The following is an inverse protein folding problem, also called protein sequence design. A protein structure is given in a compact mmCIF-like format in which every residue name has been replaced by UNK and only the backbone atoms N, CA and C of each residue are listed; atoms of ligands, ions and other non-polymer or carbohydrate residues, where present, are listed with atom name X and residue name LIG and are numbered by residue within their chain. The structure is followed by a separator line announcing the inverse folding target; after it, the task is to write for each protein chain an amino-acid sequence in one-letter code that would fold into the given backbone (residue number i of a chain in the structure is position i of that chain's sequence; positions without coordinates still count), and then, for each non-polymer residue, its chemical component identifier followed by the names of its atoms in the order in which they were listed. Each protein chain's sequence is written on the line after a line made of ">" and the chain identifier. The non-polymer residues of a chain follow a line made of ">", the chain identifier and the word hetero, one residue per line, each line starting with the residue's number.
data_IF_378645523546
#
_entry.id   IF_378645523546
#
_cell.length_a   1.000
_cell.length_b   1.000
_cell.length_c   1.000
_cell.angle_alpha   90.00
_cell.angle_beta   90.00
_cell.angle_gamma   90.00
#
_symmetry.space_group_name_H-M   'P 1'
#
loop_
_entity.id
_entity.type
_entity.pdbx_description
1 polymer ?
#
# COMPACT_ATOMS: atom_id res chain seq x y z
N UNK A 1 10.06 -17.16 18.22
CA UNK A 1 10.25 -16.29 17.11
C UNK A 1 11.75 -15.84 16.53
N UNK A 2 12.02 -16.54 15.67
CA UNK A 2 13.31 -16.13 14.67
C UNK A 2 13.30 -14.59 13.95
N UNK A 3 13.88 -13.39 14.31
CA UNK A 3 13.75 -12.35 14.32
C UNK A 3 14.15 -12.69 12.79
N UNK A 4 13.09 -11.88 11.52
CA UNK A 4 13.90 -12.05 10.37
C UNK A 4 14.97 -10.92 10.95
N UNK A 5 16.15 -10.95 10.18
CA UNK A 5 17.01 -9.71 9.60
C UNK A 5 16.55 -9.23 8.57
N UNK A 6 16.45 -7.63 8.85
CA UNK A 6 16.14 -6.42 8.24
C UNK A 6 17.65 -6.56 7.37
N UNK A 7 18.39 -6.63 7.55
CA UNK A 7 19.70 -5.97 6.91
C UNK A 7 19.86 -7.24 6.11
N UNK A 8 19.76 -8.11 5.59
CA UNK A 8 19.71 -9.30 4.59
C UNK A 8 18.16 -8.49 3.50
N UNK A 9 17.40 -7.96 3.81
CA UNK A 9 16.74 -7.65 3.09
C UNK A 9 16.41 -7.01 1.60
N UNK A 10 16.59 -6.66 0.77
CA UNK A 10 16.34 -5.86 -0.28
C UNK A 10 15.52 -4.46 0.01
N UNK A 11 15.85 -3.65 -0.63
CA UNK A 11 14.96 -2.17 0.14
C UNK A 11 14.84 -1.23 -1.21
N UNK A 12 13.98 -0.61 -1.08
CA UNK A 12 13.61 0.48 -2.02
C UNK A 12 13.25 1.77 -1.43
N UNK A 13 13.22 3.18 -1.72
CA UNK A 13 13.08 4.01 -1.54
C UNK A 13 12.21 5.10 -1.99
N UNK A 14 11.35 5.75 -1.66
CA UNK A 14 10.47 6.39 -2.47
C UNK A 14 10.74 7.27 -3.10
N UNK A 15 10.26 7.67 -4.59
CA UNK A 15 10.45 8.23 -5.00
C UNK A 15 9.41 9.23 -6.01
N UNK A 16 9.86 10.32 -6.38
CA UNK A 16 9.13 11.32 -7.14
C UNK A 16 9.47 11.29 -8.36
N UNK A 17 8.43 10.46 -9.21
CA UNK A 17 8.29 10.38 -10.49
C UNK A 17 7.97 11.35 -12.17
N UNK A 18 7.34 11.81 -11.42
CA UNK A 18 6.72 12.90 -12.29
C UNK A 18 5.68 13.80 -12.07
N UNK A 19 4.60 14.61 -12.73
CA UNK A 19 3.86 15.62 -13.00
C UNK A 19 2.50 15.24 -13.15
N UNK A 20 1.33 15.85 -13.10
CA UNK A 20 0.27 15.49 -13.73
C UNK A 20 -0.08 16.85 -13.28
N UNK A 21 -0.64 17.13 -14.30
CA UNK A 21 -1.53 18.32 -14.84
C UNK A 21 -2.57 18.74 -15.98
N UNK A 22 -3.46 19.46 -15.84
CA UNK A 22 -4.68 20.04 -16.63
C UNK A 22 -4.71 20.43 -17.52
N UNK A 23 -4.65 19.73 -18.98
CA UNK A 23 -4.35 20.40 -20.39
C UNK A 23 -5.39 20.98 -20.54
N UNK A 24 -5.93 22.25 -20.14
CA UNK A 24 -7.00 23.18 -21.00
C UNK A 24 -7.30 23.01 -22.12
N UNK A 25 -6.61 22.73 -23.32
CA UNK A 25 -6.80 22.47 -24.46
C UNK A 25 -7.39 21.60 -25.37
N UNK A 26 -7.05 19.90 -24.34
CA UNK A 26 -7.51 19.18 -24.79
C UNK A 26 -9.00 18.74 -23.63
N UNK A 27 -9.18 19.61 -22.94
CA UNK A 27 -9.92 19.13 -21.14
C UNK A 27 -9.07 17.86 -20.62
N UNK A 28 -8.42 17.15 -20.75
CA UNK A 28 -7.17 16.09 -20.19
C UNK A 28 -6.58 16.31 -19.07
N UNK A 29 -6.51 15.17 -18.21
CA UNK A 29 -5.35 15.40 -17.40
C UNK A 29 -4.37 14.22 -18.07
N UNK A 30 -2.82 15.26 -17.58
CA UNK A 30 -2.13 14.64 -18.80
C UNK A 30 -0.44 13.99 -17.70
N UNK A 31 -0.50 13.41 -17.30
CA UNK A 31 1.34 12.87 -16.57
C UNK A 31 1.92 12.76 -17.43
N UNK A 32 3.32 13.47 -16.70
CA UNK A 32 4.34 12.88 -17.67
C UNK A 32 5.45 12.75 -16.15
N UNK A 33 6.15 11.80 -16.76
CA UNK A 33 7.36 10.93 -16.04
C UNK A 33 8.76 12.33 -16.23
N UNK A 34 9.17 12.56 -15.21
CA UNK A 34 10.80 13.21 -15.04
C UNK A 34 11.52 13.10 -16.62
N UNK A 35 11.58 14.35 -16.89
CA UNK A 35 12.67 13.86 -18.46
C UNK A 35 13.81 12.60 -18.40
N UNK A 36 14.58 12.85 -16.48
CA UNK A 36 15.95 12.27 -16.32
C UNK A 36 15.27 11.02 -15.48
N UNK A 37 13.73 10.52 -15.88
CA UNK A 37 13.32 9.16 -14.51
C UNK A 37 14.37 8.03 -15.28
N UNK A 38 15.04 7.78 -16.01
CA UNK A 38 15.34 6.47 -16.64
C UNK A 38 16.83 6.67 -16.05
N UNK A 39 17.49 7.94 -15.90
CA UNK A 39 18.96 8.24 -15.35
C UNK A 39 18.92 8.03 -13.92
N UNK A 40 18.19 9.10 -13.43
CA UNK A 40 18.56 10.00 -12.32
C UNK A 40 17.11 9.27 -10.95
N UNK A 41 17.12 9.07 -9.94
CA UNK A 41 16.49 8.96 -8.85
C UNK A 41 16.79 10.45 -7.97
N UNK A 42 15.10 10.71 -7.75
CA UNK A 42 15.11 11.53 -6.98
C UNK A 42 13.87 11.24 -5.67
N UNK A 43 14.58 11.35 -4.63
CA UNK A 43 14.02 10.94 -3.59
C UNK A 43 12.53 11.84 -3.06
N UNK A 44 11.28 10.85 -2.93
CA UNK A 44 9.89 11.60 -2.58
C UNK A 44 9.91 13.05 -1.66
N UNK A 45 11.09 13.38 -0.65
CA UNK A 45 10.95 14.35 0.16
C UNK A 45 11.49 15.11 -0.23
N UNK A 46 12.00 14.89 -1.67
CA UNK A 46 12.28 16.51 -2.48
C UNK A 46 11.79 17.29 -2.77
N UNK A 47 10.09 17.29 -2.79
CA UNK A 47 9.25 17.72 -3.26
C UNK A 47 8.86 18.06 -2.34
N UNK A 48 7.81 19.66 -2.40
CA UNK A 48 6.49 20.38 -2.18
C UNK A 48 5.79 20.54 -2.71
N UNK A 49 4.41 20.66 -1.89
CA UNK A 49 3.11 20.86 -2.77
C UNK A 49 2.62 20.71 -3.52
N UNK A 50 1.53 20.24 -3.10
CA UNK A 50 0.70 19.66 -4.34
C UNK A 50 1.04 18.25 -4.09
N UNK A 51 1.36 17.28 -3.63
CA UNK A 51 1.93 16.15 -3.71
C UNK A 51 0.83 14.94 -3.50
N UNK A 52 0.99 14.02 -4.49
CA UNK A 52 0.00 13.16 -5.05
C UNK A 52 1.03 12.04 -4.07
N UNK A 53 1.14 11.00 -2.84
CA UNK A 53 1.13 10.10 -2.44
C UNK A 53 0.75 8.66 -2.74
N UNK A 54 1.22 8.08 -3.82
CA UNK A 54 0.79 6.84 -4.24
C UNK A 54 1.51 5.69 -3.34
N UNK A 55 0.83 4.95 -2.31
CA UNK A 55 0.97 3.63 -1.77
C UNK A 55 1.18 2.77 -2.34
N UNK A 56 2.33 2.59 -2.40
CA UNK A 56 2.45 0.54 -2.30
C UNK A 56 2.75 -0.57 -1.78
N UNK A 57 2.74 -1.43 -2.05
CA UNK A 57 2.41 -3.27 -0.70
C UNK A 57 3.89 -2.59 -0.39
N UNK A 58 4.51 -3.54 -0.99
CA UNK A 58 6.16 -3.76 -1.13
C UNK A 58 6.69 -4.22 -1.96
N UNK A 59 7.95 -4.13 -2.63
CA UNK A 59 8.90 -4.38 -3.61
C UNK A 59 8.48 -5.75 -3.57
N UNK A 60 8.54 -5.83 -5.15
CA UNK A 60 8.71 -6.84 -5.85
C UNK A 60 9.95 -7.01 -6.87
N UNK A 61 10.56 -8.41 -7.18
CA UNK A 61 11.34 -9.13 -8.02
C UNK A 61 11.48 -7.83 -8.71
N UNK A 62 10.89 -7.21 -9.99
CA UNK A 62 11.29 -6.44 -10.58
C UNK A 62 11.69 -4.80 -10.24
N UNK A 63 11.54 -4.46 -8.95
CA UNK A 63 12.35 -3.13 -8.60
C UNK A 63 13.28 -3.31 -8.59
N UNK A 64 13.93 -4.19 -8.57
CA UNK A 64 15.93 -4.75 -8.75
C UNK A 64 16.30 -5.04 -9.81
N UNK A 65 15.57 -5.17 -11.03
CA UNK A 65 16.21 -5.70 -12.38
C UNK A 65 16.21 -4.39 -13.24
N UNK A 66 17.34 -5.02 -13.40
CA UNK A 66 18.47 -3.71 -14.99
C UNK A 66 17.94 -2.19 -14.11
N UNK A 67 18.05 -2.08 -12.98
CA UNK A 67 18.48 -0.82 -12.59
C UNK A 67 19.96 -0.26 -12.38
N UNK A 68 20.15 0.81 -12.87
CA UNK A 68 21.00 1.66 -12.61
C UNK A 68 20.65 2.86 -12.80
N UNK A 69 20.83 3.74 -11.11
CA UNK A 69 20.27 5.21 -11.32
C UNK A 69 21.42 5.85 -10.50
N UNK A 70 21.44 6.92 -10.78
CA UNK A 70 22.17 8.17 -9.87
C UNK A 70 21.48 8.86 -9.29
N UNK A 71 21.29 9.14 -7.69
CA UNK A 71 21.18 10.40 -6.69
C UNK A 71 21.40 11.38 -7.20
N UNK A 72 20.66 12.20 -6.37
CA UNK A 72 21.07 13.88 -6.60
C UNK A 72 22.80 13.92 -5.54
N UNK A 73 22.83 13.32 -4.81
CA UNK A 73 24.03 12.88 -3.85
C UNK A 73 25.31 12.08 -4.58
N UNK A 74 24.49 11.67 -5.96
CA UNK A 74 25.70 10.84 -6.63
C UNK A 74 25.90 9.38 -6.11
N UNK A 75 24.90 8.80 -5.53
CA UNK A 75 25.11 7.61 -4.81
C UNK A 75 24.53 6.84 -6.23
N UNK A 76 24.83 5.36 -6.56
CA UNK A 76 24.64 4.10 -7.39
C UNK A 76 23.03 3.97 -6.88
N UNK A 77 21.56 4.06 -7.56
CA UNK A 77 20.90 3.34 -6.91
C UNK A 77 20.41 2.32 -7.86
N UNK A 78 20.39 1.30 -7.04
CA UNK A 78 20.09 -0.53 -7.49
C UNK A 78 18.90 -0.77 -7.61
N UNK A 79 17.57 -0.07 -7.03
CA UNK A 79 16.58 -0.31 -7.24
C UNK A 79 15.28 0.95 -7.37
N UNK A 80 14.24 0.70 -7.58
CA UNK A 80 13.08 1.75 -7.49
C UNK A 80 11.64 1.01 -7.84
N UNK A 81 10.90 2.08 -7.01
CA UNK A 81 9.53 1.38 -6.77
C UNK A 81 8.79 1.34 -8.24
N UNK A 82 7.97 0.36 -8.26
CA UNK A 82 6.95 0.06 -9.76
C UNK A 82 8.08 0.17 -10.56
N UNK A 83 9.37 -0.32 -11.03
CA UNK A 83 10.20 -0.57 -12.30
C UNK A 83 9.40 -1.55 -12.98
N UNK A 84 8.68 -1.96 -12.96
CA UNK A 84 7.94 -3.08 -14.25
C UNK A 84 7.20 -1.88 -15.18
N UNK A 85 7.93 -2.05 -16.22
CA UNK A 85 6.85 -0.81 -17.23
C UNK A 85 5.72 -1.09 -17.42
N UNK A 86 4.67 -2.27 -17.64
CA UNK A 86 3.29 -2.41 -17.72
C UNK A 86 2.51 -2.32 -16.26
N UNK A 87 2.81 -2.12 -15.03
CA UNK A 87 1.98 -1.83 -14.17
C UNK A 87 2.50 -0.03 -13.82
N UNK A 88 4.05 0.57 -14.35
CA UNK A 88 3.83 2.01 -14.17
C UNK A 88 2.92 2.22 -15.66
N UNK A 89 2.97 2.22 -16.27
CA UNK A 89 2.12 2.20 -17.30
C UNK A 89 0.18 1.81 -16.95
N UNK A 90 0.04 1.24 -16.68
CA UNK A 90 -1.17 0.90 -15.53
C UNK A 90 -1.42 2.54 -14.74
N UNK A 91 0.03 2.51 -13.95
CA UNK A 91 -0.20 3.49 -12.98
C UNK A 91 -0.62 4.98 -13.85
N UNK A 92 0.39 5.10 -14.94
CA UNK A 92 -0.32 6.61 -15.65
C UNK A 92 -1.53 7.02 -16.00
N UNK A 93 -1.89 6.01 -16.54
CA UNK A 93 -3.67 5.37 -17.05
C UNK A 93 -4.58 5.94 -15.93
N UNK A 94 -4.16 5.33 -14.83
CA UNK A 94 -5.06 5.58 -13.70
C UNK A 94 -5.30 6.91 -12.91
N UNK A 95 -3.67 7.21 -13.08
CA UNK A 95 -3.47 8.84 -12.90
C UNK A 95 -4.21 10.10 -13.55
N UNK A 96 -4.46 9.41 -14.94
CA UNK A 96 -4.79 10.48 -16.04
C UNK A 96 -6.56 10.49 -16.18
N UNK A 97 -6.95 9.02 -15.92
CA UNK A 97 -8.44 8.51 -16.06
C UNK A 97 -9.57 8.38 -15.06
N UNK A 98 -8.86 7.27 -14.06
CA UNK A 98 -9.95 7.16 -13.02
C UNK A 98 -9.42 8.01 -11.43
N UNK A 99 -8.67 8.71 -11.39
CA UNK A 99 -8.86 9.42 -9.49
C UNK A 99 -8.59 11.29 -10.64
N UNK A 100 -9.22 11.07 -11.50
CA UNK A 100 -9.58 12.94 -12.17
C UNK A 100 -10.95 13.43 -11.20
N UNK A 101 -11.66 12.98 -10.23
CA UNK A 101 -12.05 13.67 -9.42
C UNK A 101 -11.74 14.31 -8.52
N UNK A 102 -10.54 13.64 -7.71
CA UNK A 102 -10.10 14.43 -6.70
C UNK A 102 -9.13 15.25 -7.19
N UNK A 103 -9.06 15.73 -8.53
CA UNK A 103 -7.99 17.50 -8.80
C UNK A 103 -8.56 18.36 -8.79
N UNK A 104 -8.21 19.12 -8.23
CA UNK A 104 -8.36 20.50 -8.44
C UNK A 104 -7.52 21.18 -9.90
N UNK A 105 -8.14 21.52 -11.39
CA UNK A 105 -7.79 21.65 -12.43
C UNK A 105 -6.59 22.87 -12.47
N UNK A 106 -6.43 23.62 -11.46
CA UNK A 106 -5.67 25.09 -11.21
C UNK A 106 -4.23 24.38 -10.68
N UNK A 107 -4.25 23.59 -10.44
CA UNK A 107 -2.96 22.98 -9.66
C UNK A 107 -2.37 21.49 -10.87
N UNK A 108 -0.63 21.38 -10.49
CA UNK A 108 0.25 21.06 -10.36
C UNK A 108 0.22 20.08 -9.80
N UNK A 109 -0.08 18.83 -9.71
CA UNK A 109 0.79 17.73 -8.71
C UNK A 109 1.71 17.13 -9.18
N UNK A 110 2.69 16.66 -7.61
CA UNK A 110 4.05 16.38 -7.82
C UNK A 110 3.56 14.95 -7.54
N UNK A 111 4.07 13.74 -8.24
CA UNK A 111 3.55 12.30 -7.78
C UNK A 111 4.74 11.76 -7.31
N UNK A 112 4.65 10.88 -6.16
CA UNK A 112 5.64 10.21 -5.62
C UNK A 112 5.19 8.77 -5.36
N UNK A 113 6.09 7.61 -5.47
CA UNK A 113 5.66 6.54 -5.09
C UNK A 113 5.95 5.88 -3.55
N UNK A 114 5.02 5.71 -2.76
CA UNK A 114 5.78 5.25 -1.20
C UNK A 114 5.26 3.76 -1.00
N UNK A 115 6.30 3.05 -0.55
CA UNK A 115 5.98 1.60 -0.59
C UNK A 115 5.59 1.77 1.32
N UNK A 116 4.40 0.89 1.86
CA UNK A 116 4.41 0.88 3.09
C UNK A 116 5.15 0.13 3.81
N UNK A 117 5.37 -0.89 3.45
CA UNK A 117 7.03 -1.24 3.67
C UNK A 117 7.96 -1.36 2.40
N UNK A 118 9.18 -0.95 2.73
CA UNK A 118 10.45 -0.66 2.19
C UNK A 118 11.00 -1.81 1.62
N UNK A 119 10.70 -2.96 2.15
CA UNK A 119 11.61 -4.40 1.66
C UNK A 119 10.55 -5.42 1.13
N UNK A 120 11.54 -5.88 0.20
CA UNK A 120 10.97 -7.56 -0.75
C UNK A 120 10.10 -8.36 0.51
N UNK A 121 9.18 -8.41 0.69
CA UNK A 121 8.37 -9.46 1.78
C UNK A 121 8.54 -11.21 1.05
N UNK A 122 8.22 -11.08 -0.67
CA UNK A 122 8.19 -12.21 -0.94
C UNK A 122 9.94 -13.10 -1.09
N UNK A 123 10.45 -12.80 -0.24
CA UNK A 123 12.30 -13.14 -0.87
C UNK A 123 12.50 -14.16 -1.92
N UNK A 124 11.80 -13.27 -3.08
CA UNK A 124 11.97 -14.02 -4.32
C UNK A 124 10.96 -15.55 -4.75
N UNK A 125 10.46 -15.89 -3.71
CA UNK A 125 9.45 -16.46 -3.92
C UNK A 125 8.09 -16.20 -4.46
N UNK A 126 6.90 -17.01 -4.79
CA UNK A 126 5.41 -16.75 -5.28
C UNK A 126 4.67 -17.11 -4.56
N UNK A 127 4.92 -17.71 -3.27
CA UNK A 127 4.17 -18.08 -1.95
C UNK A 127 3.37 -16.84 -1.73
N UNK A 128 1.89 -16.16 -1.14
CA UNK A 128 1.67 -14.94 -0.89
C UNK A 128 1.29 -14.93 0.58
N UNK A 129 1.23 -16.41 0.96
CA UNK A 129 0.85 -16.10 2.63
C UNK A 129 2.03 -15.63 3.11
N UNK A 130 3.61 -16.66 2.75
CA UNK A 130 4.68 -16.03 3.12
C UNK A 130 4.70 -14.88 3.44
N UNK A 131 4.74 -14.15 1.61
CA UNK A 131 4.40 -12.87 1.61
C UNK A 131 3.63 -11.92 2.92
N UNK A 132 2.18 -11.96 2.28
CA UNK A 132 1.77 -11.14 3.23
C UNK A 132 1.95 -11.11 5.16
N UNK A 133 2.33 -12.71 5.58
CA UNK A 133 3.12 -12.59 6.42
C UNK A 133 4.31 -12.11 7.04
N UNK A 134 5.01 -12.18 6.14
CA UNK A 134 6.29 -11.03 6.13
C UNK A 134 6.00 -9.65 6.24
N UNK A 135 5.12 -9.20 5.45
CA UNK A 135 5.21 -8.07 4.99
C UNK A 135 4.48 -7.25 6.65
N UNK A 136 3.69 -8.19 7.69
CA UNK A 136 3.23 -8.15 8.54
C UNK A 136 4.61 -7.75 9.78
N UNK A 137 5.06 -8.62 9.83
CA UNK A 137 6.18 -8.97 10.67
C UNK A 137 6.74 -7.19 10.24
N UNK A 138 7.07 -7.19 9.18
CA UNK A 138 7.78 -6.12 8.97
C UNK A 138 6.82 -4.53 9.17
N UNK A 139 5.46 -4.71 8.65
CA UNK A 139 4.89 -3.37 9.58
C UNK A 139 4.83 -3.06 10.52
N UNK A 140 5.10 -4.20 11.41
CA UNK A 140 4.55 -3.48 12.79
C UNK A 140 5.46 -2.84 13.45
N UNK A 141 6.94 -3.63 13.15
CA UNK A 141 8.32 -2.64 13.07
C UNK A 141 8.48 -1.27 12.81
N UNK A 142 7.98 -0.92 11.50
CA UNK A 142 8.35 -0.08 10.73
C UNK A 142 7.03 1.24 9.98
N UNK A 143 5.68 0.62 10.56
CA UNK A 143 4.79 1.70 10.43
C UNK A 143 5.09 3.32 10.73
N UNK A 144 5.82 3.25 12.34
CA UNK A 144 6.42 4.27 12.82
C UNK A 144 7.52 4.97 11.56
N UNK A 145 7.73 4.48 10.64
CA UNK A 145 8.92 4.69 9.51
C UNK A 145 8.03 5.27 8.22
N UNK A 146 7.09 4.46 8.53
CA UNK A 146 5.64 4.69 7.24
C UNK A 146 5.14 6.39 6.98
N UNK A 147 4.96 6.54 8.59
CA UNK A 147 4.30 7.22 9.19
C UNK A 147 5.42 8.87 9.15
N UNK A 148 6.76 8.32 9.24
CA UNK A 148 7.48 10.03 9.18
C UNK A 148 8.09 10.00 7.64
N UNK A 149 7.73 8.86 7.13
CA UNK A 149 8.15 9.28 5.60
C UNK A 149 6.60 10.34 4.90
N UNK A 150 6.06 9.81 5.41
CA UNK A 150 4.30 10.66 4.43
C UNK A 150 4.37 11.88 5.37
N UNK A 151 5.05 11.97 6.61
CA UNK A 151 4.96 13.05 6.83
C UNK A 151 6.12 13.98 6.56
N UNK A 152 7.30 13.71 6.06
CA UNK A 152 8.22 14.50 5.16
C UNK A 152 7.60 14.87 4.13
N UNK A 153 6.86 14.07 3.32
CA UNK A 153 6.08 14.19 2.21
C UNK A 153 5.27 14.75 2.08
N UNK A 154 4.32 14.95 3.23
CA UNK A 154 2.93 15.95 3.49
C UNK A 154 2.04 16.20 2.15
N UNK A 155 1.95 15.42 2.52
CA UNK A 155 0.82 14.82 0.39
C UNK A 155 -0.48 15.58 0.44
N UNK A 156 -1.04 16.08 -0.05
CA UNK A 156 -2.09 16.93 -0.28
C UNK A 156 -3.66 15.86 -0.82
N UNK A 157 -2.98 14.61 -1.61
CA UNK A 157 -3.84 13.47 -1.70
C UNK A 157 -3.33 12.30 -1.57
N UNK A 158 -3.63 11.61 -1.38
CA UNK A 158 -3.33 9.79 -0.59
C UNK A 158 -4.12 9.06 -1.40
N UNK A 159 -3.27 8.12 -2.57
CA UNK A 159 -3.74 7.29 -3.05
C UNK A 159 -3.33 5.91 -2.67
N UNK A 160 -4.25 4.75 -1.67
CA UNK A 160 -3.82 3.67 -0.91
C UNK A 160 -3.82 2.71 -2.22
N UNK A 161 -3.23 2.11 -3.04
CA UNK A 161 -3.08 1.06 -4.04
C UNK A 161 -2.45 -0.57 -3.55
N UNK A 162 -2.22 -0.49 -1.83
CA UNK A 162 -1.66 -1.77 -1.93
C UNK A 162 -2.42 -3.18 -2.21
N UNK A 163 -1.67 -4.06 -2.12
CA UNK A 163 -3.05 -5.11 -2.73
C UNK A 163 -4.10 -5.35 -1.78
N UNK A 164 -5.02 -6.23 -1.97
CA UNK A 164 -5.73 -6.73 -1.21
C UNK A 164 -5.66 -8.02 -0.47
N UNK A 165 -4.36 -7.98 0.29
CA UNK A 165 -4.14 -9.19 0.28
C UNK A 165 -4.99 -9.74 1.67
N UNK A 166 -5.23 -11.07 1.16
CA UNK A 166 -6.89 -11.82 2.35
C UNK A 166 -6.30 -12.39 3.57
N UNK A 167 -6.32 -12.18 4.51
CA UNK A 167 -6.29 -12.85 5.80
C UNK A 167 -7.38 -13.90 5.96
N UNK A 168 -7.26 -15.05 5.86
CA UNK A 168 -8.57 -16.26 6.27
C UNK A 168 -7.88 -16.79 7.77
N UNK A 169 -8.60 -16.77 8.76
CA UNK A 169 -8.86 -17.25 9.82
C UNK A 169 -8.51 -18.89 10.11
N UNK A 170 -8.56 -19.47 9.21
CA UNK A 170 -9.11 -20.58 9.36
C UNK A 170 -7.33 -20.99 8.33
N UNK A 171 -6.82 -20.19 8.43
CA UNK A 171 -5.22 -20.65 7.91
C UNK A 171 -4.09 -20.92 8.58
N UNK A 172 -4.24 -22.23 9.36
CA UNK A 172 -3.04 -22.93 9.74
C UNK A 172 -1.83 -22.06 10.75
N UNK A 173 -0.86 -21.40 9.19
CA UNK A 173 0.01 -20.05 9.37
C UNK A 173 -0.03 -19.30 10.02
N UNK A 174 -1.65 -18.74 10.37
CA UNK A 174 -1.90 -17.58 11.00
C UNK A 174 -2.32 -18.16 12.96
N UNK A 175 -2.00 -18.95 13.38
CA UNK A 175 -2.71 -19.74 14.68
C UNK A 175 -1.45 -19.23 15.56
N UNK A 176 -0.26 -18.81 15.30
CA UNK A 176 0.84 -18.31 15.68
C UNK A 176 1.08 -17.12 15.91
N UNK A 177 -0.11 -15.67 14.87
CA UNK A 177 -0.27 -14.51 15.47
C UNK A 177 -0.56 -14.21 16.50
N UNK A 178 -0.03 -14.11 17.73
CA UNK A 178 -0.50 -13.92 19.38
C UNK A 178 -1.24 -12.75 19.06
N UNK A 179 -2.54 -12.80 20.14
CA UNK A 179 -3.57 -11.49 20.59
C UNK A 179 -2.36 -10.53 20.42
N UNK A 180 -1.38 -10.29 21.49
CA UNK A 180 -0.06 -9.39 21.36
C UNK A 180 0.21 -8.22 20.00
N UNK A 181 0.09 -9.44 18.98
CA UNK A 181 0.74 -9.16 17.56
C UNK A 181 -0.54 -8.14 17.02
N UNK A 182 -1.94 -8.88 17.09
CA UNK A 182 -3.19 -8.05 16.67
C UNK A 182 -3.33 -6.70 17.58
N UNK A 183 -3.02 -6.72 18.71
CA UNK A 183 -3.06 -5.40 19.79
C UNK A 183 -2.17 -4.52 19.02
N UNK A 184 -0.95 -4.56 18.84
CA UNK A 184 0.18 -3.60 17.72
C UNK A 184 -0.49 -3.07 16.49
N UNK A 185 -1.86 -3.39 15.96
CA UNK A 185 -2.01 -3.00 14.83
C UNK A 185 -3.09 -1.83 15.67
N UNK A 186 -3.64 -1.77 16.68
CA UNK A 186 -4.18 -0.45 17.32
C UNK A 186 -5.51 -0.55 16.92
N UNK A 187 -6.14 -1.91 15.96
CA UNK A 187 -7.42 -2.67 16.28
C UNK A 187 -8.07 -2.72 17.51
N UNK A 188 -9.12 -1.84 17.63
CA UNK A 188 -10.00 -1.61 19.04
C UNK A 188 -10.29 -2.77 19.66
N UNK A 189 -10.17 -3.29 20.78
CA UNK A 189 -10.39 -4.47 21.40
C UNK A 189 -11.79 -4.58 21.72
N UNK A 190 -12.76 -4.98 21.87
CA UNK A 190 -13.50 -4.92 23.21
C UNK A 190 -13.77 -6.61 23.33
N UNK A 191 -13.03 -6.76 24.57
CA UNK A 191 -13.47 -7.84 25.48
C UNK A 191 -14.79 -8.12 25.83
N UNK A 192 -15.59 -8.82 24.83
CA UNK A 192 -16.98 -9.49 25.44
C UNK A 192 -17.04 -10.62 26.74
N UNK A 193 -15.72 -11.61 26.80
CA UNK A 193 -15.23 -13.01 27.73
C UNK A 193 -13.71 -12.89 27.38
N UNK A 194 -13.58 -13.50 28.36
CA UNK A 194 -12.47 -14.15 28.24
C UNK A 194 -11.60 -15.20 27.10
N UNK A 195 -12.66 -15.91 26.08
CA UNK A 195 -12.32 -16.29 25.30
C UNK A 195 -13.16 -15.42 23.84
N UNK A 196 -13.85 -13.87 23.93
CA UNK A 196 -14.23 -13.31 22.89
C UNK A 196 -13.20 -12.17 22.88
N UNK A 197 -12.69 -11.92 21.48
CA UNK A 197 -12.41 -10.55 20.91
C UNK A 197 -12.66 -9.89 20.23
N UNK A 198 -13.72 -8.77 20.15
CA UNK A 198 -14.11 -8.23 19.40
C UNK A 198 -12.87 -7.35 18.28
N UNK A 199 -13.12 -7.51 17.14
CA UNK A 199 -12.26 -6.29 15.87
C UNK A 199 -12.85 -5.30 15.32
N UNK A 200 -12.48 -4.37 15.00
CA UNK A 200 -13.30 -3.31 14.08
C UNK A 200 -12.83 -4.07 12.73
N UNK A 201 -13.13 -4.39 12.17
CA UNK A 201 -12.83 -4.68 10.32
C UNK A 201 -13.95 -4.40 9.31
N UNK A 202 -12.96 -3.41 8.54
CA UNK A 202 -14.49 -3.28 7.48
C UNK A 202 -14.49 -3.85 6.63
N UNK A 203 -16.09 -3.75 6.55
CA UNK A 203 -17.07 -5.13 5.21
C UNK A 203 -16.43 -4.33 3.83
N UNK A 204 -16.18 -5.67 2.98
CA UNK A 204 -15.51 -5.44 1.24
C UNK A 204 -16.76 -6.47 0.92
N UNK A 205 -18.10 -5.68 0.30
CA UNK A 205 -18.90 -6.18 -0.13
C UNK A 205 -19.81 -7.44 0.66
N UNK A 206 -20.17 -6.90 1.40
CA UNK A 206 -20.44 -7.78 2.73
C UNK A 206 -19.74 -9.00 2.86
N UNK A 207 -18.25 -9.44 2.88
CA UNK A 207 -17.56 -10.33 3.28
C UNK A 207 -16.52 -9.56 4.28
N UNK A 208 -16.60 -10.40 5.44
CA UNK A 208 -15.59 -10.11 6.23
C UNK A 208 -14.16 -10.20 5.98
N UNK A 209 -13.44 -8.70 6.24
CA UNK A 209 -12.12 -9.75 5.49
C UNK A 209 -11.71 -7.72 5.99
N UNK A 210 -9.93 -8.27 6.31
CA UNK A 210 -8.98 -7.41 6.61
C UNK A 210 -8.13 -7.56 5.73
N UNK A 211 -7.49 -6.47 5.46
CA UNK A 211 -6.65 -6.39 3.57
C UNK A 211 -5.45 -5.40 4.80
N UNK A 212 -3.88 -5.71 3.75
CA UNK A 212 -2.71 -4.58 4.08
C UNK A 212 -3.72 -3.19 3.42
N UNK A 213 -4.43 -2.85 2.81
CA UNK A 213 -5.03 -1.46 2.60
C UNK A 213 -5.57 -1.02 3.73
N UNK A 214 -6.40 -1.64 4.68
CA UNK A 214 -6.88 -1.46 5.66
C UNK A 214 -5.95 -1.26 6.83
N UNK A 215 -4.99 -1.79 6.92
CA UNK A 215 -3.29 -1.92 8.03
C UNK A 215 -2.86 -0.20 7.64
N UNK A 216 -2.87 0.12 6.22
CA UNK A 216 -2.20 1.22 5.77
C UNK A 216 -2.99 2.65 6.33
N UNK A 217 -4.57 2.35 5.63
CA UNK A 217 -5.33 3.45 6.45
C UNK A 217 -5.74 3.74 7.88
N UNK A 218 -5.86 2.36 8.66
CA UNK A 218 -5.75 2.62 9.75
C UNK A 218 -4.44 3.55 10.51
N UNK A 219 -3.14 3.25 10.37
CA UNK A 219 -2.14 4.20 10.58
C UNK A 219 -2.22 5.67 10.22
N UNK A 220 -2.66 5.82 8.99
CA UNK A 220 -3.24 7.22 8.63
C UNK A 220 -4.27 7.83 9.27
N UNK A 221 -5.47 7.11 10.03
CA UNK A 221 -6.40 7.90 10.63
C UNK A 221 -6.59 8.05 11.76
N UNK A 222 -5.58 6.84 12.30
CA UNK A 222 -5.08 7.71 13.72
C UNK A 222 -4.05 8.29 13.89
N UNK A 223 -3.47 9.32 13.30
CA UNK A 223 -2.18 10.10 13.08
C UNK A 223 -3.16 11.51 12.33
N UNK A 224 -4.27 11.34 11.96
CA UNK A 224 -5.18 12.23 11.17
C UNK A 224 -4.64 12.73 10.41
N UNK A 225 -3.71 11.98 9.17
CA UNK A 225 -3.46 12.46 7.93
C UNK A 225 -4.36 12.32 7.27
N UNK A 226 -5.25 11.31 7.43
CA UNK A 226 -6.47 11.29 6.18
C UNK A 226 -7.97 12.04 6.44
N UNK A 227 -8.96 11.78 5.23
CA UNK A 227 -10.27 12.27 5.63
C UNK A 227 -10.50 12.34 4.18
N UNK A 228 -11.81 12.21 4.11
CA UNK A 228 -12.65 11.97 3.13
C UNK A 228 -12.59 12.70 1.63
N UNK A 229 -11.55 13.57 2.23
CA UNK A 229 -10.63 14.49 0.35
C UNK A 229 -9.57 14.15 0.08
N UNK A 230 -9.19 13.72 0.93
CA UNK A 230 -7.95 14.16 0.23
C UNK A 230 -7.29 12.20 0.59
N UNK A 231 -8.24 11.25 1.10
CA UNK A 231 -8.04 10.11 0.78
C UNK A 231 -8.36 9.16 -0.42
N UNK A 232 -8.40 7.79 -0.86
CA UNK A 232 -8.86 7.22 -1.71
C UNK A 232 -8.08 5.35 -1.52
N UNK A 233 -8.77 4.67 -1.94
CA UNK A 233 -8.27 3.21 -1.86
C UNK A 233 -8.52 2.60 -3.31
N UNK A 234 -7.33 2.38 -4.40
CA UNK A 234 -7.95 1.52 -5.41
C UNK A 234 -6.98 0.70 -5.28
N UNK A 235 -7.12 -0.61 -6.18
CA UNK A 235 -6.37 -1.61 -6.42
C UNK A 235 -5.14 -1.39 -6.86
N UNK A 236 -3.98 -2.60 -6.66
CA UNK A 236 -2.29 -2.10 -7.02
C UNK A 236 -2.72 -2.50 -8.74
N UNK A 237 -1.73 -0.79 -9.31
CA UNK A 237 -1.45 -1.35 -11.10
C UNK A 237 -1.67 -2.54 -11.03
N UNK A 238 -0.64 -3.40 -11.19
CA UNK A 238 -0.32 -4.41 -11.37
C UNK A 238 -1.73 -5.62 -11.81
N UNK A 239 -3.09 -5.08 -11.04
CA UNK A 239 -4.12 -5.92 -11.39
C UNK A 239 -5.26 -5.45 -12.68
N UNK A 240 -4.57 -4.21 -13.01
CA UNK A 240 -5.66 -3.23 -14.13
C UNK A 240 -4.90 -4.23 -15.27
N UNK A 241 -6.18 -4.71 -15.80
CA UNK A 241 -5.71 -5.79 -17.06
C UNK A 241 -6.13 -4.59 -18.11
N UNK A 242 -5.25 -4.60 -19.26
CA UNK A 242 -6.17 -3.44 -20.56
C UNK A 242 -6.26 -4.53 -21.29
N UNK A 243 -7.50 -4.12 -22.31
CA UNK A 243 -7.93 -5.26 -23.39
C UNK A 243 -7.19 -4.57 -24.78
N UNK A 244 -6.82 -5.46 -25.35
CA UNK A 244 -6.57 -5.21 -26.85
C UNK A 244 -8.10 -3.95 -27.65
N UNK A 245 -8.85 -3.76 -27.53
CA UNK A 245 -10.05 -3.16 -28.10
C UNK A 245 -10.88 -1.97 -27.37
N UNK A 246 -11.34 -0.49 -28.20
CA UNK A 246 -11.73 0.47 -27.13
C UNK A 246 -12.96 -0.35 -26.52
N UNK A 247 -13.37 -1.31 -26.33
CA UNK A 247 -14.40 -1.66 -25.60
C UNK A 247 -14.29 -2.40 -24.04
N UNK A 248 -13.52 -1.27 -23.31
CA UNK A 248 -12.72 -2.02 -21.92
C UNK A 248 -14.48 -1.55 -21.56
N UNK A 249 -14.79 -2.73 -20.41
CA UNK A 249 -15.52 -2.24 -19.08
C UNK A 249 -15.22 -1.01 -18.25
N UNK A 250 -16.00 -0.25 -18.52
CA UNK A 250 -15.77 1.17 -17.89
C UNK A 250 -15.43 1.30 -16.61
N UNK A 251 -14.23 1.41 -16.10
CA UNK A 251 -13.69 1.54 -14.74
C UNK A 251 -15.09 2.66 -13.79
N UNK A 252 -15.84 1.61 -13.85
CA UNK A 252 -17.07 2.78 -12.87
C UNK A 252 -16.67 2.83 -11.62
N UNK A 253 -17.29 3.67 -11.07
CA UNK A 253 -17.10 3.15 -8.92
C UNK A 253 -16.94 1.99 -8.61
N UNK A 254 -16.90 0.95 -9.28
CA UNK A 254 -16.27 -0.62 -8.44
C UNK A 254 -14.52 -0.84 -8.45
N UNK A 255 -13.98 0.35 -9.07
CA UNK A 255 -12.44 -0.09 -8.39
C UNK A 255 -12.45 0.79 -7.14
N UNK A 256 -12.91 2.43 -6.92
CA UNK A 256 -12.73 2.83 -6.06
C UNK A 256 -13.56 1.85 -5.14
N UNK A 257 -12.62 1.25 -3.84
CA UNK A 257 -12.66 0.27 -2.75
C UNK A 257 -13.89 1.04 -1.90
N UNK A 258 -15.12 1.26 -1.99
CA UNK A 258 -16.07 2.00 -0.89
C UNK A 258 -16.05 0.67 0.30
N UNK A 259 -15.33 0.99 1.24
CA UNK A 259 -15.23 -0.08 2.67
C UNK A 259 -16.30 0.75 3.41
N UNK A 260 -17.59 0.02 3.77
CA UNK A 260 -18.51 0.49 5.05
C UNK A 260 -17.55 0.26 6.81
N UNK A 261 -17.61 1.00 7.31
CA UNK A 261 -17.05 0.53 8.61
C UNK A 261 -18.10 -0.25 9.32
N UNK A 262 -17.60 -1.37 9.84
CA UNK A 262 -18.54 -2.38 10.55
C UNK A 262 -17.54 -2.95 11.43
N UNK A 263 -17.85 -3.35 13.07
CA UNK A 263 -17.67 -3.73 14.01
C UNK A 263 -17.84 -5.21 14.05
N UNK A 264 -16.62 -6.31 14.20
CA UNK A 264 -17.09 -7.56 13.66
C UNK A 264 -16.61 -8.36 15.05
N UNK A 265 -17.83 -9.55 15.26
CA UNK A 265 -17.46 -10.63 16.51
C UNK A 265 -16.74 -11.65 16.15
N UNK A 266 -15.52 -12.26 15.85
CA UNK A 266 -14.51 -13.58 16.18
C UNK A 266 -14.64 -13.83 17.53
N UNK A 267 -14.82 -15.24 17.71
CA UNK A 267 -14.97 -16.45 18.92
C UNK A 267 -13.43 -16.80 18.71
N UNK A 268 -12.16 -16.61 19.82
CA UNK A 268 -10.97 -17.35 19.68
C UNK A 268 -11.49 -18.40 20.20
N UNK A 269 -11.34 -19.57 19.52
CA UNK A 269 -11.10 -21.25 19.67
C UNK A 269 -10.08 -21.73 20.48
N UNK A 270 -10.32 -22.01 21.38
CA UNK A 270 -9.07 -22.29 22.50
C UNK A 270 -8.63 -24.00 22.36
N UNK A 271 -7.51 -24.21 21.19
CA UNK A 271 -6.50 -25.06 21.44
C UNK A 271 -5.25 -25.02 22.02
N UNK A 272 -5.55 -25.05 23.43
CA UNK A 272 -4.49 -24.60 23.87
C UNK A 272 -4.15 -25.30 25.27
N UNK A 273 -5.58 -26.64 25.06
CA UNK A 273 -5.58 -27.65 26.33
C UNK A 273 -6.04 -28.78 26.32
N UNK A 274 -5.00 -29.42 25.10
CA UNK A 274 -4.57 -31.31 25.30
C UNK A 274 -3.06 -31.23 25.35
N UNK A 275 -2.68 -30.80 26.38
CA UNK A 275 -1.56 -31.13 27.47
C UNK A 275 -1.42 -30.71 28.67
N UNK A 276 -2.17 -31.58 28.95
CA UNK A 276 -2.31 -31.94 30.76
C UNK A 276 -3.53 -32.77 31.02
N UNK A 277 -4.37 -33.78 31.11
CA UNK A 277 -4.12 -35.06 32.32
C UNK A 277 -3.85 -36.48 32.06
N UNK A 278 -3.23 -36.77 32.86
CA UNK A 278 -2.75 -38.66 33.16
C UNK A 278 -2.54 -39.18 32.06
#
# INVERSE_FOLDING_TARGET
>A
MNHLDLSLLKSVFDEFIGELSFNIKTDDWLFKLREDFNTHFVTANSVSDNVIAVILESPHIHEFENVSLTSNDGQNIKSRPLNNIKSRDSLIYILENVMTPFYDKNKVYKVVLINAVQFQTSLGGIDKDIRNENWLKIWINKKGDFLRRINEVNPTLIFNLCTQGSYKKEDESFQEINDQYLKSFGLKFATVNEEQVLFEVRKLYDKEKFTLQDAVEYVLENEKLISNINYSKYYHPSKFTFGKSPCFPVLDKKNKINFCKSTLKICLTDEAHHHEKH
#
